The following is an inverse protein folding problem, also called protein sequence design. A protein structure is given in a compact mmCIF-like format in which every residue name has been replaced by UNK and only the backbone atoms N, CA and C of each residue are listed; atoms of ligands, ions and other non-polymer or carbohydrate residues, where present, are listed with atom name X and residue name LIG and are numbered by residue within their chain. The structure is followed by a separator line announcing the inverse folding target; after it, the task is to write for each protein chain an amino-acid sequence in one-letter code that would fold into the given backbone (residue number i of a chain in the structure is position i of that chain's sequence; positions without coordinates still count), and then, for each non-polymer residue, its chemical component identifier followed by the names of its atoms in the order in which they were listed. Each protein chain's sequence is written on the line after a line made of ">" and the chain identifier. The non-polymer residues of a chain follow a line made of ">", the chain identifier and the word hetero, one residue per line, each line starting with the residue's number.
data_IF_605658362265
#
_entry.id   IF_605658362265
#
_cell.length_a   1.000
_cell.length_b   1.000
_cell.length_c   1.000
_cell.angle_alpha   90.00
_cell.angle_beta   90.00
_cell.angle_gamma   90.00
#
_symmetry.space_group_name_H-M   'P 1'
#
loop_
_entity.id
_entity.type
_entity.pdbx_description
1 polymer ?
#
# COMPACT_ATOMS: atom_id res chain seq x y z
N UNK A 1 46.68 -13.06 -17.99
CA UNK A 1 45.48 -14.53 -17.81
C UNK A 1 44.66 -14.21 -17.55
N UNK A 2 43.43 -14.08 -18.97
CA UNK A 2 42.11 -13.45 -18.85
C UNK A 2 41.78 -14.17 -20.13
N UNK A 3 41.58 -15.55 -19.90
CA UNK A 3 40.88 -16.21 -20.85
C UNK A 3 39.68 -17.23 -20.40
N UNK A 4 38.66 -17.20 -19.34
CA UNK A 4 37.03 -17.91 -19.24
C UNK A 4 35.98 -17.30 -19.15
N UNK A 5 36.10 -16.00 -19.61
CA UNK A 5 34.62 -15.47 -19.19
C UNK A 5 33.54 -16.16 -20.83
N UNK A 6 34.09 -16.14 -21.72
CA UNK A 6 33.16 -16.23 -22.94
C UNK A 6 32.50 -17.78 -22.98
N UNK A 7 33.38 -18.36 -22.75
CA UNK A 7 32.56 -19.82 -22.81
C UNK A 7 31.91 -20.20 -21.58
N UNK A 8 32.02 -19.36 -21.03
CA UNK A 8 30.28 -19.56 -20.11
C UNK A 8 29.46 -18.65 -20.09
N UNK A 9 29.27 -17.74 -20.94
CA UNK A 9 28.50 -16.74 -21.11
C UNK A 9 27.39 -17.53 -22.44
N UNK A 10 27.91 -18.50 -23.17
CA UNK A 10 27.63 -18.80 -24.63
C UNK A 10 26.66 -20.23 -23.78
N UNK A 11 27.84 -21.02 -23.15
CA UNK A 11 26.98 -22.40 -22.54
C UNK A 11 25.58 -22.28 -21.75
N UNK A 12 25.79 -21.12 -20.89
CA UNK A 12 24.72 -20.62 -20.20
C UNK A 12 23.59 -19.90 -21.00
N UNK A 13 23.99 -19.19 -21.79
CA UNK A 13 22.65 -18.92 -22.82
C UNK A 13 22.41 -19.99 -24.21
N UNK A 14 22.96 -21.09 -24.61
CA UNK A 14 22.54 -21.98 -24.69
C UNK A 14 21.78 -23.54 -23.99
N UNK A 15 22.12 -23.22 -22.64
CA UNK A 15 21.11 -24.06 -21.75
C UNK A 15 19.78 -22.92 -21.84
N UNK A 16 20.05 -21.42 -21.54
CA UNK A 16 18.68 -20.88 -21.65
C UNK A 16 17.47 -21.13 -22.48
N UNK A 17 18.15 -21.73 -24.07
CA UNK A 17 17.30 -21.47 -25.12
C UNK A 17 16.89 -23.05 -24.95
N UNK A 18 17.50 -23.91 -24.07
CA UNK A 18 16.84 -25.22 -24.68
C UNK A 18 15.48 -25.35 -23.67
N UNK A 19 14.89 -26.67 -23.62
CA UNK A 19 13.36 -26.89 -23.31
C UNK A 19 14.00 -26.94 -21.39
N UNK A 20 13.25 -26.55 -20.82
CA UNK A 20 13.60 -26.74 -19.20
C UNK A 20 13.91 -28.12 -18.60
N UNK A 21 13.54 -28.91 -19.26
CA UNK A 21 13.18 -30.87 -19.00
C UNK A 21 14.97 -31.39 -19.03
N UNK A 22 15.81 -30.25 -20.01
CA UNK A 22 17.31 -30.34 -20.29
C UNK A 22 18.21 -29.75 -19.00
N UNK A 23 17.52 -29.04 -18.11
CA UNK A 23 18.42 -28.42 -17.30
C UNK A 23 19.09 -29.27 -16.19
N UNK A 24 19.76 -28.70 -15.08
CA UNK A 24 20.24 -29.61 -14.24
C UNK A 24 18.83 -29.39 -13.59
N UNK A 25 18.37 -30.55 -12.53
CA UNK A 25 17.09 -30.36 -11.94
C UNK A 25 17.15 -29.45 -10.37
N UNK A 26 18.07 -28.30 -10.39
CA UNK A 26 18.58 -27.95 -9.40
C UNK A 26 18.21 -26.13 -9.62
N UNK A 27 18.27 -26.35 -10.92
CA UNK A 27 18.13 -25.15 -11.95
C UNK A 27 16.25 -24.78 -12.59
N UNK A 28 15.67 -26.13 -12.43
CA UNK A 28 14.03 -26.25 -12.85
C UNK A 28 13.48 -25.44 -12.09
N UNK A 29 12.43 -24.03 -12.98
CA UNK A 29 11.70 -23.29 -11.37
C UNK A 29 10.44 -24.77 -10.74
N UNK A 30 9.70 -25.73 -11.25
CA UNK A 30 9.65 -26.26 -10.54
C UNK A 30 9.76 -27.14 -9.05
N UNK A 31 10.95 -28.29 -9.88
CA UNK A 31 11.95 -28.30 -8.34
C UNK A 31 12.21 -27.68 -7.56
N UNK A 32 12.90 -26.32 -8.06
CA UNK A 32 13.56 -25.33 -6.80
C UNK A 32 12.15 -24.74 -6.07
N UNK A 33 11.18 -24.76 -6.60
CA UNK A 33 9.88 -24.07 -5.79
C UNK A 33 9.54 -25.30 -4.84
N UNK A 34 9.43 -26.46 -5.00
CA UNK A 34 9.06 -27.57 -4.11
C UNK A 34 10.42 -27.89 -3.45
N UNK A 35 11.50 -27.15 -3.72
CA UNK A 35 12.71 -27.69 -2.45
C UNK A 35 13.45 -26.67 -1.50
N UNK A 36 13.24 -25.51 -2.07
CA UNK A 36 13.20 -23.73 -1.68
C UNK A 36 12.31 -22.73 -1.34
N UNK A 37 11.16 -23.05 -2.04
CA UNK A 37 10.10 -22.06 -1.58
C UNK A 37 9.58 -21.05 -2.96
N UNK A 38 8.90 -20.48 -3.00
CA UNK A 38 8.62 -19.25 -4.10
C UNK A 38 9.67 -18.18 -4.23
N UNK A 39 10.08 -17.95 -3.18
CA UNK A 39 11.09 -16.91 -2.65
C UNK A 39 12.44 -16.76 -2.69
N UNK A 40 12.80 -18.35 -3.65
CA UNK A 40 14.10 -18.44 -4.51
C UNK A 40 13.95 -18.22 -5.85
N UNK A 41 12.65 -18.27 -6.50
CA UNK A 41 12.25 -17.83 -7.78
C UNK A 41 12.02 -16.19 -8.75
N UNK A 42 12.51 -16.13 -9.80
CA UNK A 42 12.13 -14.88 -10.38
C UNK A 42 10.75 -14.79 -10.59
N UNK A 43 9.98 -13.62 -11.09
CA UNK A 43 8.54 -13.68 -12.05
C UNK A 43 9.23 -14.54 -12.73
N UNK A 44 10.05 -14.40 -13.46
CA UNK A 44 9.76 -15.20 -14.85
C UNK A 44 10.09 -16.63 -15.02
N UNK A 45 10.47 -17.00 -14.13
CA UNK A 45 10.18 -18.69 -13.51
C UNK A 45 9.38 -19.37 -12.90
N UNK A 46 8.17 -18.06 -12.03
CA UNK A 46 7.30 -18.76 -11.66
C UNK A 46 5.86 -18.50 -12.97
N UNK A 47 6.40 -17.47 -13.35
CA UNK A 47 5.58 -17.57 -14.69
C UNK A 47 5.78 -18.77 -15.68
N UNK A 48 7.17 -18.97 -15.82
CA UNK A 48 7.12 -20.34 -16.63
C UNK A 48 6.49 -21.65 -16.48
N UNK A 49 6.39 -21.91 -15.00
CA UNK A 49 5.69 -23.03 -14.44
C UNK A 49 4.36 -23.06 -14.75
N UNK A 50 3.66 -21.94 -14.99
CA UNK A 50 2.16 -21.86 -15.41
C UNK A 50 1.79 -21.86 -16.96
N UNK A 51 3.38 -21.44 -17.99
CA UNK A 51 3.27 -21.41 -19.18
C UNK A 51 3.30 -22.93 -19.96
N UNK A 52 3.93 -24.29 -18.76
CA UNK A 52 4.54 -25.07 -18.86
C UNK A 52 5.21 -25.68 -20.02
N UNK A 53 4.92 -25.33 -20.90
CA UNK A 53 5.77 -25.15 -22.06
C UNK A 53 6.49 -24.22 -22.56
N UNK A 54 7.86 -23.44 -23.14
CA UNK A 54 8.11 -22.51 -24.01
C UNK A 54 7.93 -22.62 -25.27
N UNK A 55 8.44 -22.15 -26.79
CA UNK A 55 7.86 -22.11 -27.79
C UNK A 55 8.96 -23.36 -28.53
N UNK A 56 9.13 -22.58 -30.03
CA UNK A 56 9.83 -23.37 -30.61
C UNK A 56 11.59 -22.45 -30.67
N UNK A 57 11.22 -21.31 -30.22
CA UNK A 57 12.00 -20.22 -30.55
C UNK A 57 12.57 -19.82 -29.21
N UNK A 58 11.95 -20.48 -27.89
CA UNK A 58 12.12 -19.92 -26.52
C UNK A 58 11.90 -21.12 -25.68
N UNK A 59 12.72 -21.29 -24.43
CA UNK A 59 12.44 -22.09 -23.11
C UNK A 59 10.97 -21.02 -22.79
N UNK A 60 10.25 -21.93 -21.87
CA UNK A 60 9.30 -21.02 -21.00
C UNK A 60 9.72 -19.89 -19.60
N UNK A 61 10.84 -20.44 -19.44
CA UNK A 61 11.52 -19.05 -18.88
C UNK A 61 11.85 -18.03 -19.48
N UNK A 62 12.53 -18.12 -20.51
CA UNK A 62 13.29 -16.89 -21.78
C UNK A 62 11.48 -16.25 -22.02
N UNK A 63 10.81 -17.01 -22.61
CA UNK A 63 9.15 -16.65 -22.80
C UNK A 63 8.63 -15.61 -21.93
N UNK A 64 8.81 -16.36 -20.72
CA UNK A 64 8.34 -15.33 -19.32
C UNK A 64 9.06 -14.13 -19.19
N UNK A 65 10.60 -14.35 -19.36
CA UNK A 65 11.10 -13.05 -19.78
C UNK A 65 11.02 -11.99 -20.69
N UNK A 66 10.77 -12.41 -21.74
CA UNK A 66 10.35 -11.36 -22.69
C UNK A 66 9.09 -10.86 -22.81
N UNK A 67 8.22 -11.53 -22.18
CA UNK A 67 6.51 -11.17 -22.05
C UNK A 67 7.15 -9.78 -20.64
N UNK A 68 7.57 -10.46 -18.86
CA UNK A 68 7.78 -9.06 -18.27
C UNK A 68 8.53 -7.99 -19.29
N UNK A 69 9.29 -8.31 -19.84
CA UNK A 69 10.72 -7.02 -20.29
C UNK A 69 9.84 -6.54 -21.49
N UNK A 70 9.15 -6.92 -21.81
CA UNK A 70 8.14 -6.21 -22.98
C UNK A 70 6.96 -5.57 -22.69
N UNK A 71 6.18 -5.48 -21.81
CA UNK A 71 4.99 -5.63 -20.94
C UNK A 71 5.39 -4.17 -19.65
N UNK A 72 7.00 -4.44 -19.63
CA UNK A 72 7.45 -3.45 -18.17
C UNK A 72 6.97 -4.00 -16.17
N UNK A 73 6.88 -5.25 -16.96
CA UNK A 73 6.46 -5.80 -15.55
C UNK A 73 5.33 -7.07 -15.21
N UNK A 74 5.24 -7.71 -14.25
CA UNK A 74 4.39 -8.96 -14.52
C UNK A 74 2.80 -8.10 -14.05
N UNK A 75 2.46 -7.07 -13.83
CA UNK A 75 1.13 -6.48 -13.70
C UNK A 75 0.81 -6.60 -14.57
N UNK A 76 1.31 -5.64 -15.97
CA UNK A 76 1.17 -5.73 -17.13
C UNK A 76 0.64 -6.58 -18.16
N UNK A 77 1.44 -8.18 -17.73
CA UNK A 77 1.32 -9.07 -18.50
C UNK A 77 0.19 -9.91 -18.28
N UNK A 78 -0.47 -9.97 -16.65
CA UNK A 78 -1.83 -10.32 -16.50
C UNK A 78 -2.65 -9.40 -16.49
N UNK A 79 -2.47 -8.13 -16.93
CA UNK A 79 -3.43 -7.05 -18.13
C UNK A 79 -3.52 -6.98 -19.49
N UNK A 80 -2.69 -7.40 -19.62
CA UNK A 80 -2.64 -7.99 -21.54
C UNK A 80 -3.70 -8.65 -22.00
N UNK A 81 -4.35 -8.21 -23.15
CA UNK A 81 -5.52 -8.77 -24.10
C UNK A 81 -4.96 -9.88 -24.85
N UNK A 82 -5.77 -10.88 -25.16
CA UNK A 82 -5.25 -11.90 -25.80
C UNK A 82 -4.43 -11.75 -27.25
N UNK A 83 -4.87 -10.05 -27.74
CA UNK A 83 -4.32 -9.66 -28.78
C UNK A 83 -2.72 -9.68 -28.80
N UNK A 84 -2.50 -8.85 -27.36
CA UNK A 84 -0.78 -8.33 -27.32
C UNK A 84 -0.25 -9.71 -26.79
N UNK A 85 -0.97 -10.41 -26.47
CA UNK A 85 -0.34 -11.81 -25.53
C UNK A 85 0.19 -12.39 -26.66
N UNK A 86 -0.61 -12.65 -27.94
CA UNK A 86 -0.73 -13.86 -28.94
C UNK A 86 0.57 -13.42 -29.83
N UNK A 87 0.69 -11.89 -29.84
CA UNK A 87 2.30 -11.78 -30.61
C UNK A 87 3.38 -12.02 -30.03
N UNK A 88 3.37 -13.13 -28.73
CA UNK A 88 4.69 -13.86 -28.51
C UNK A 88 4.71 -15.28 -29.05
N UNK A 89 5.58 -16.02 -29.79
CA UNK A 89 5.70 -17.20 -30.26
C UNK A 89 5.01 -18.34 -28.97
N UNK A 90 4.62 -19.14 -29.02
CA UNK A 90 3.87 -20.43 -28.22
C UNK A 90 2.95 -20.02 -27.30
N UNK A 91 2.26 -18.58 -27.25
CA UNK A 91 0.86 -18.26 -26.30
C UNK A 91 -0.02 -18.22 -27.44
N UNK A 92 -0.82 -18.88 -27.17
CA UNK A 92 -2.29 -19.13 -27.38
C UNK A 92 -3.19 -18.93 -26.46
N UNK A 93 -5.00 -19.40 -27.29
CA UNK A 93 -5.79 -18.86 -26.00
C UNK A 93 -5.52 -19.62 -24.87
N UNK A 94 -5.04 -20.97 -24.74
CA UNK A 94 -5.17 -22.18 -23.71
C UNK A 94 -3.74 -21.62 -22.59
N UNK A 95 -2.95 -20.80 -23.20
CA UNK A 95 -2.18 -20.58 -21.66
C UNK A 95 -2.32 -18.79 -22.02
N UNK A 96 -3.16 -18.01 -22.73
CA UNK A 96 -4.06 -17.06 -21.89
C UNK A 96 -5.23 -17.51 -20.97
N UNK A 97 -5.74 -18.54 -21.53
CA UNK A 97 -6.51 -19.15 -20.08
C UNK A 97 -6.01 -18.99 -19.00
N UNK A 98 -5.16 -20.25 -18.99
CA UNK A 98 -4.30 -19.94 -17.73
C UNK A 98 -3.91 -19.14 -17.03
N UNK A 99 -3.97 -18.02 -17.72
CA UNK A 99 -3.49 -17.04 -17.11
C UNK A 99 -4.52 -16.15 -16.48
N UNK A 100 -5.30 -16.18 -17.45
CA UNK A 100 -6.68 -15.35 -16.83
C UNK A 100 -7.10 -16.17 -15.66
N UNK A 101 -7.17 -17.28 -15.37
CA UNK A 101 -7.83 -18.45 -14.46
C UNK A 101 -6.74 -17.85 -12.82
N UNK A 102 -5.80 -17.73 -13.21
CA UNK A 102 -4.55 -17.81 -12.41
C UNK A 102 -4.38 -15.90 -11.53
N UNK A 103 -4.64 -15.27 -12.39
CA UNK A 103 -4.95 -14.07 -11.97
C UNK A 103 -6.12 -14.14 -10.98
N UNK A 104 -7.19 -14.16 -11.85
CA UNK A 104 -8.80 -14.27 -11.04
C UNK A 104 -8.79 -15.10 -9.86
N UNK A 105 -8.03 -16.50 -9.82
CA UNK A 105 -7.84 -17.23 -8.54
C UNK A 105 -7.02 -16.62 -6.96
N UNK A 106 -5.93 -15.68 -7.72
CA UNK A 106 -5.25 -14.89 -6.88
C UNK A 106 -6.25 -13.86 -5.99
N UNK A 107 -6.64 -12.69 -7.18
CA UNK A 107 -7.67 -12.22 -6.81
C UNK A 107 -8.90 -12.62 -6.05
N UNK A 108 -9.35 -13.89 -6.05
CA UNK A 108 -10.49 -14.07 -5.17
C UNK A 108 -9.86 -14.78 -3.88
N UNK A 109 -8.81 -15.41 -3.64
CA UNK A 109 -7.67 -15.43 -2.84
C UNK A 109 -7.80 -14.76 -1.99
N UNK A 110 -6.87 -13.40 -2.40
CA UNK A 110 -7.22 -12.39 -1.46
C UNK A 110 -8.03 -12.10 -1.24
N UNK A 111 -9.82 -11.88 -1.67
CA UNK A 111 -10.88 -11.22 -1.93
C UNK A 111 -11.27 -12.47 -0.26
N UNK A 112 -11.18 -13.62 -0.26
CA UNK A 112 -11.40 -14.33 0.98
C UNK A 112 -10.89 -14.20 1.84
N UNK A 113 -9.25 -13.70 2.06
CA UNK A 113 -8.45 -13.77 2.58
C UNK A 113 -9.14 -12.45 3.37
N UNK A 114 -8.78 -11.18 2.98
CA UNK A 114 -9.12 -9.62 3.30
C UNK A 114 -10.40 -9.59 3.83
N UNK A 115 -11.66 -10.34 3.08
CA UNK A 115 -12.60 -10.28 3.79
C UNK A 115 -13.42 -11.58 5.14
N UNK A 116 -12.64 -12.13 5.47
CA UNK A 116 -12.60 -12.80 6.57
C UNK A 116 -12.97 -12.38 7.58
N UNK A 117 -14.06 -12.50 8.83
CA UNK A 117 -14.23 -11.66 10.25
C UNK A 117 -12.89 -11.94 11.01
N UNK A 118 -13.04 -11.21 11.40
CA UNK A 118 -11.98 -10.36 12.56
C UNK A 118 -10.26 -10.81 12.13
N UNK A 119 -10.57 -10.46 10.67
CA UNK A 119 -9.29 -10.05 10.15
C UNK A 119 -7.85 -9.29 10.82
N UNK A 120 -6.97 -10.32 11.60
CA UNK A 120 -6.49 -9.50 12.24
C UNK A 120 -5.27 -8.43 11.89
N UNK A 121 -5.10 -7.01 11.84
CA UNK A 121 -4.44 -6.26 10.90
C UNK A 121 -3.07 -5.62 11.97
N UNK A 122 -2.75 -6.31 12.99
CA UNK A 122 -1.78 -6.23 13.83
C UNK A 122 -0.22 -5.70 13.30
N UNK A 123 -0.40 -5.12 11.72
CA UNK A 123 1.09 -4.61 11.22
C UNK A 123 0.67 -3.74 10.78
N UNK A 124 1.69 -2.58 10.26
CA UNK A 124 1.46 -1.64 9.18
C UNK A 124 1.65 -1.70 7.71
N UNK A 125 2.66 -3.37 7.30
CA UNK A 125 2.46 -3.89 6.31
C UNK A 125 1.02 -4.79 5.92
N UNK A 126 -0.11 -5.43 6.98
CA UNK A 126 -1.13 -5.90 6.68
C UNK A 126 -1.62 -4.44 6.76
N UNK A 127 -2.25 -3.64 7.44
CA UNK A 127 -2.86 -3.06 6.59
C UNK A 127 -2.77 -2.47 5.57
N UNK A 128 -1.70 -1.76 5.19
CA UNK A 128 -1.26 -1.47 3.94
C UNK A 128 -1.34 -2.19 2.99
N UNK A 129 -1.24 -3.65 2.87
CA UNK A 129 -1.63 -4.95 2.33
C UNK A 129 -3.19 -4.40 2.06
N UNK A 130 -4.24 -4.23 2.83
CA UNK A 130 -5.43 -4.25 3.02
C UNK A 130 -5.67 -3.33 2.28
N UNK A 131 -5.31 -1.52 2.73
CA UNK A 131 -5.68 -0.86 1.69
C UNK A 131 -5.51 -0.71 0.21
N UNK A 132 -4.53 -1.01 0.09
CA UNK A 132 -4.10 -1.61 -1.31
C UNK A 132 -4.77 -2.58 -2.06
N UNK A 133 -5.34 -3.05 -1.50
CA UNK A 133 -5.84 -4.11 -2.45
C UNK A 133 -7.38 -2.88 -2.75
N UNK A 134 -7.66 -2.66 -1.46
CA UNK A 134 -9.17 -1.51 -1.96
C UNK A 134 -9.04 -0.29 -2.64
N UNK A 135 -8.08 -0.12 -2.48
CA UNK A 135 -7.88 1.49 -2.98
C UNK A 135 -7.25 1.65 -4.43
N UNK A 136 -6.20 0.69 -4.49
CA UNK A 136 -4.92 0.85 -5.79
C UNK A 136 -5.94 0.85 -7.17
N UNK A 137 -6.85 0.16 -7.42
CA UNK A 137 -7.84 -0.62 -8.34
C UNK A 137 -8.84 1.45 -8.38
N UNK A 138 -9.06 1.77 -7.46
CA UNK A 138 -10.21 3.00 -7.65
C UNK A 138 -9.68 4.05 -8.55
N UNK A 139 -10.46 4.34 -9.96
CA UNK A 139 -9.96 5.50 -10.61
C UNK A 139 -10.21 6.75 -10.63
N UNK A 140 -10.64 7.36 -9.81
CA UNK A 140 -10.92 8.59 -8.67
C UNK A 140 -10.48 8.23 -7.53
N UNK A 141 -10.04 10.02 -7.13
CA UNK A 141 -10.01 10.00 -5.45
C UNK A 141 -10.96 9.61 -4.53
N UNK A 142 -10.48 8.57 -3.65
CA UNK A 142 -11.52 7.92 -2.43
C UNK A 142 -11.07 8.25 -1.41
N UNK A 143 -11.65 8.76 0.09
CA UNK A 143 -11.40 8.69 1.04
C UNK A 143 -12.05 7.83 2.08
N UNK A 144 -11.45 6.66 2.74
CA UNK A 144 -11.78 5.46 3.49
C UNK A 144 -11.53 5.23 4.87
N UNK A 145 -12.05 5.01 5.62
CA UNK A 145 -12.15 4.38 6.98
C UNK A 145 -11.92 3.05 7.37
N UNK A 146 -11.16 2.59 7.93
CA UNK A 146 -10.79 1.14 8.81
C UNK A 146 -10.86 1.19 9.84
N UNK A 147 -12.06 0.64 10.42
CA UNK A 147 -12.41 0.86 11.84
C UNK A 147 -11.88 -0.83 12.10
N UNK A 148 -11.37 -0.83 13.35
CA UNK A 148 -10.90 -1.82 13.76
C UNK A 148 -11.14 -2.23 15.74
N UNK A 149 -11.24 -2.94 15.91
CA UNK A 149 -11.56 -3.46 17.44
C UNK A 149 -10.05 -2.84 18.62
N UNK A 150 -10.21 -3.17 19.90
CA UNK A 150 -9.10 -3.14 20.90
C UNK A 150 -7.96 -4.26 20.75
N UNK A 151 -8.32 -5.21 19.66
CA UNK A 151 -7.45 -6.19 19.15
C UNK A 151 -6.57 -6.25 17.94
N UNK A 152 -6.75 -4.96 17.20
CA UNK A 152 -6.77 -4.53 16.17
C UNK A 152 -7.41 -5.93 14.98
N UNK A 153 -8.41 -6.00 15.27
CA UNK A 153 -9.13 -7.18 14.32
C UNK A 153 -10.41 -5.82 13.26
N UNK A 154 -10.53 -6.28 12.31
CA UNK A 154 -11.27 -5.43 11.06
C UNK A 154 -12.33 -5.61 11.59
N UNK A 155 -13.23 -4.55 12.17
CA UNK A 155 -14.92 -4.51 12.38
C UNK A 155 -15.66 -4.03 11.05
N UNK A 156 -15.01 -2.95 10.45
CA UNK A 156 -15.16 -2.56 9.06
C UNK A 156 -14.27 -1.63 8.00
N UNK A 157 -14.83 -1.69 6.91
CA UNK A 157 -14.10 -0.37 6.28
C UNK A 157 -15.14 0.01 4.49
N UNK A 158 -15.24 1.43 5.04
CA UNK A 158 -16.03 2.24 4.53
C UNK A 158 -14.66 3.57 3.42
N UNK A 159 -15.61 3.61 2.00
CA UNK A 159 -15.04 4.67 1.01
C UNK A 159 -15.88 5.35 1.45
N UNK A 160 -16.12 6.20 1.99
CA UNK A 160 -16.99 7.75 2.63
C UNK A 160 -16.85 8.73 1.78
N UNK A 161 -15.88 8.79 1.25
CA UNK A 161 -15.77 10.17 0.46
C UNK A 161 -15.23 9.53 -1.25
N UNK A 162 -15.87 10.23 -2.11
CA UNK A 162 -15.29 10.24 -3.76
C UNK A 162 -15.27 11.52 -4.49
N UNK A 163 -13.68 11.86 -4.65
CA UNK A 163 -13.03 12.89 -5.11
C UNK A 163 -14.13 13.49 -6.40
N UNK A 164 -14.49 14.46 -6.77
CA UNK A 164 -14.98 14.86 -8.09
C UNK A 164 -14.10 16.13 -8.43
N UNK A 165 -13.74 16.26 -9.59
CA UNK A 165 -12.86 17.68 -10.15
C UNK A 165 -12.86 19.39 -8.79
N UNK A 166 -13.76 19.00 -8.24
CA UNK A 166 -14.22 20.33 -7.81
C UNK A 166 -13.71 20.25 -5.43
N UNK A 167 -12.81 19.56 -5.30
CA UNK A 167 -12.56 19.10 -3.97
C UNK A 167 -13.78 18.50 -2.97
N UNK A 168 -13.10 17.03 -3.09
CA UNK A 168 -14.08 17.01 -1.98
C UNK A 168 -14.06 17.16 -0.28
N UNK A 169 -15.11 17.79 0.31
CA UNK A 169 -14.85 18.48 1.91
C UNK A 169 -15.39 17.40 2.62
N UNK A 170 -13.65 16.83 3.14
CA UNK A 170 -14.08 15.60 3.85
C UNK A 170 -14.78 15.82 5.18
N UNK A 171 -15.98 15.64 5.43
CA UNK A 171 -16.42 15.57 6.84
C UNK A 171 -15.67 14.85 8.00
N UNK A 172 -14.89 15.21 8.92
CA UNK A 172 -14.69 14.91 10.34
C UNK A 172 -15.92 14.22 11.17
N UNK A 173 -17.37 14.82 10.90
CA UNK A 173 -18.78 14.29 11.83
C UNK A 173 -18.38 13.24 11.22
N UNK A 174 -19.10 13.09 10.13
CA UNK A 174 -19.34 12.05 8.88
C UNK A 174 -18.19 10.70 9.21
N UNK A 175 -17.07 10.81 9.43
CA UNK A 175 -15.97 10.12 9.61
C UNK A 175 -16.49 9.84 11.39
N UNK A 176 -15.68 10.55 11.83
CA UNK A 176 -16.24 10.02 13.77
C UNK A 176 -17.57 9.51 13.73
N UNK A 177 -18.74 9.98 13.23
CA UNK A 177 -20.17 9.40 13.36
C UNK A 177 -20.59 7.48 12.60
N UNK A 178 -19.58 7.26 11.78
CA UNK A 178 -19.33 6.12 11.27
C UNK A 178 -18.50 5.11 11.68
N UNK A 179 -17.47 5.98 12.45
CA UNK A 179 -15.96 4.70 13.58
C UNK A 179 -16.75 4.21 14.66
N UNK A 180 -18.10 5.64 15.20
CA UNK A 180 -18.81 5.07 16.33
C UNK A 180 -19.27 3.93 16.38
N UNK A 181 -20.47 4.03 15.13
CA UNK A 181 -21.40 3.59 14.97
C UNK A 181 -20.70 2.05 14.28
N UNK A 182 -20.03 1.58 14.57
CA UNK A 182 -18.64 0.71 13.91
C UNK A 182 -18.50 0.01 15.44
N UNK A 183 -18.48 0.55 16.23
CA UNK A 183 -17.99 0.58 17.78
C UNK A 183 -16.54 0.62 17.81
N UNK A 184 -15.62 0.71 16.75
CA UNK A 184 -14.28 1.41 16.52
C UNK A 184 -13.65 1.57 18.07
N UNK A 185 -12.50 1.01 18.07
CA UNK A 185 -11.69 1.50 19.29
C UNK A 185 -10.53 2.17 18.35
N UNK A 186 -10.29 2.00 17.33
CA UNK A 186 -9.65 2.03 16.73
C UNK A 186 -9.43 2.43 15.26
N UNK A 187 -8.74 3.97 14.68
CA UNK A 187 -9.16 3.87 13.22
C UNK A 187 -7.84 4.19 12.51
N UNK A 188 -7.95 4.05 10.82
CA UNK A 188 -7.20 4.11 9.93
C UNK A 188 -7.85 4.26 9.06
N UNK A 189 -7.43 5.53 8.57
CA UNK A 189 -7.89 6.53 7.35
C UNK A 189 -7.30 6.46 6.26
N UNK A 190 -7.53 6.41 4.81
CA UNK A 190 -6.61 6.28 3.60
C UNK A 190 -7.59 7.09 2.33
N UNK A 191 -6.55 7.75 1.67
CA UNK A 191 -6.92 8.26 0.11
C UNK A 191 -5.99 7.87 -0.72
N UNK A 192 -6.74 7.67 -2.15
CA UNK A 192 -5.60 7.11 -3.46
C UNK A 192 -5.59 8.51 -4.38
N UNK A 193 -4.24 8.56 -4.63
CA UNK A 193 -4.15 9.45 -5.94
C UNK A 193 -3.58 8.50 -7.10
N UNK A 194 -4.77 8.50 -7.60
CA UNK A 194 -4.63 7.61 -8.86
C UNK A 194 -4.31 7.98 -9.97
N UNK A 195 -3.89 9.29 -10.27
CA UNK A 195 -3.02 10.01 -10.92
C UNK A 195 -1.31 10.85 -10.27
N UNK A 196 -1.37 10.72 -9.02
CA UNK A 196 -0.41 11.02 -8.17
C UNK A 196 0.77 10.51 -8.21
N UNK A 197 1.44 11.12 -7.02
CA UNK A 197 2.47 10.22 -5.85
C UNK A 197 2.00 10.57 -4.89
N UNK A 198 2.26 9.40 -4.07
CA UNK A 198 1.98 9.28 -2.46
C UNK A 198 2.47 10.30 -1.96
N UNK A 199 1.91 11.64 -2.25
CA UNK A 199 2.83 13.26 -0.99
C UNK A 199 1.60 13.46 -0.58
N UNK A 200 1.14 14.05 0.41
CA UNK A 200 0.54 14.53 1.14
C UNK A 200 0.40 15.91 0.51
N UNK A 201 -0.90 16.82 0.26
CA UNK A 201 -0.98 17.72 0.33
C UNK A 201 -0.99 18.92 1.57
N UNK A 202 -0.96 20.12 1.75
CA UNK A 202 -1.51 21.06 2.82
C UNK A 202 -2.89 20.74 3.36
N UNK A 203 -4.07 20.04 2.53
CA UNK A 203 -5.19 19.84 2.76
C UNK A 203 -5.14 18.56 3.55
N UNK A 204 -4.38 17.84 3.37
CA UNK A 204 -4.16 16.42 4.20
C UNK A 204 -3.32 16.49 5.38
N UNK A 205 -2.49 17.26 5.72
CA UNK A 205 -1.98 17.63 6.91
C UNK A 205 -3.29 17.80 7.77
N UNK A 206 -3.34 19.30 7.36
CA UNK A 206 -4.57 19.84 8.36
C UNK A 206 -6.16 19.00 8.40
N UNK A 207 -5.96 18.41 7.66
CA UNK A 207 -7.49 17.48 7.82
C UNK A 207 -6.78 16.08 8.92
N UNK A 208 -6.00 15.72 8.71
CA UNK A 208 -5.34 14.61 9.90
C UNK A 208 -5.25 14.78 10.96
N UNK A 209 -4.60 16.31 11.50
CA UNK A 209 -4.12 17.16 12.38
C UNK A 209 -6.04 16.96 13.15
N UNK A 210 -6.25 17.72 12.23
CA UNK A 210 -8.15 18.29 13.18
C UNK A 210 -8.54 16.50 13.19
N UNK A 211 -8.59 15.84 12.59
CA UNK A 211 -9.09 14.40 12.53
C UNK A 211 -8.50 13.51 13.98
N UNK A 212 -7.48 13.86 14.18
CA UNK A 212 -6.39 12.87 15.04
C UNK A 212 -7.15 14.05 16.39
N UNK A 213 -6.94 15.19 16.32
CA UNK A 213 -7.78 15.98 17.31
C UNK A 213 -9.08 15.22 17.64
N UNK A 214 -10.01 15.42 16.60
CA UNK A 214 -11.26 15.33 16.79
C UNK A 214 -11.48 13.73 18.29
N UNK A 215 -10.79 12.59 16.64
CA UNK A 215 -10.19 11.36 17.53
C UNK A 215 -10.10 11.28 19.18
N UNK A 216 -9.06 11.98 19.44
CA UNK A 216 -9.03 12.16 20.85
C UNK A 216 -10.31 12.60 21.73
N UNK A 217 -11.11 13.65 21.20
CA UNK A 217 -12.16 14.15 22.50
C UNK A 217 -13.00 12.82 22.07
N UNK A 218 -13.28 11.73 21.61
CA UNK A 218 -14.56 10.61 21.50
C UNK A 218 -13.50 8.94 22.01
N UNK A 219 -12.53 9.56 22.55
CA UNK A 219 -11.75 8.40 22.73
C UNK A 219 -11.56 7.05 21.73
N UNK A 220 -11.50 7.32 20.21
CA UNK A 220 -11.36 6.49 19.21
C UNK A 220 -9.67 6.84 19.20
N UNK A 221 -8.67 5.97 19.08
CA UNK A 221 -7.70 6.26 18.39
C UNK A 221 -7.47 6.20 16.90
N UNK A 222 -6.91 7.02 16.36
CA UNK A 222 -6.43 7.76 15.00
C UNK A 222 -5.23 6.91 15.03
N UNK A 223 -5.18 5.64 14.57
CA UNK A 223 -3.55 4.86 13.97
C UNK A 223 -2.97 5.50 13.26
N UNK A 224 -3.08 5.83 12.26
CA UNK A 224 -2.33 6.38 10.75
C UNK A 224 -3.01 6.83 9.31
N UNK A 225 -2.85 7.31 8.89
CA UNK A 225 -3.10 7.97 7.68
C UNK A 225 -2.58 7.46 6.37
N UNK A 226 -2.68 6.85 5.46
CA UNK A 226 -1.98 6.03 4.47
C UNK A 226 -2.69 6.94 3.45
N UNK A 227 -1.75 7.37 2.86
CA UNK A 227 -1.87 7.88 1.06
C UNK A 227 -1.17 6.66 -0.14
N UNK A 228 -2.63 5.93 -1.10
CA UNK A 228 -2.32 4.81 -1.96
C UNK A 228 -2.23 5.49 -3.21
N UNK A 229 -0.78 5.11 -3.76
CA UNK A 229 -0.41 5.53 -5.74
C UNK A 229 0.32 4.27 -6.34
N UNK A 230 -0.11 4.31 -7.60
CA UNK A 230 1.19 3.37 -7.69
C UNK A 230 2.09 3.11 -7.79
N UNK A 231 3.00 4.00 -7.56
CA UNK A 231 4.02 4.40 -7.42
C UNK A 231 4.74 4.67 -6.15
N UNK A 232 3.66 4.66 -4.91
CA UNK A 232 4.45 4.31 -3.57
C UNK A 232 3.19 4.42 -2.34
N UNK A 233 3.75 4.87 -1.54
CA UNK A 233 2.82 4.62 -0.13
C UNK A 233 3.13 5.95 0.65
N UNK A 234 2.35 6.30 1.13
CA UNK A 234 2.98 7.15 2.65
C UNK A 234 2.18 7.06 3.99
N UNK A 235 3.31 6.78 4.87
CA UNK A 235 2.31 6.74 6.12
C UNK A 235 2.44 7.94 7.17
N UNK A 236 1.73 8.76 7.40
CA UNK A 236 1.65 9.55 8.47
C UNK A 236 2.56 9.05 9.77
N UNK A 237 1.68 8.13 10.40
CA UNK A 237 2.63 7.47 11.83
C UNK A 237 4.23 7.24 11.19
N UNK A 238 4.44 6.86 10.20
CA UNK A 238 5.79 6.55 9.98
C UNK A 238 7.00 7.89 9.68
N UNK A 239 6.09 8.98 9.36
CA UNK A 239 6.92 10.42 8.95
C UNK A 239 6.84 10.77 10.41
N UNK A 240 5.96 10.45 11.25
CA UNK A 240 5.82 11.75 12.60
C UNK A 240 4.68 12.39 12.77
N UNK A 241 3.68 12.41 11.73
CA UNK A 241 3.41 13.28 11.33
C UNK A 241 2.01 13.25 12.26
N UNK A 242 1.73 12.35 12.69
CA UNK A 242 0.40 11.86 13.88
C UNK A 242 0.90 12.59 15.11
N UNK A 243 1.24 13.33 15.34
CA UNK A 243 1.13 14.86 16.69
C UNK A 243 0.50 15.28 17.40
N UNK A 244 -0.01 16.41 17.85
CA UNK A 244 -0.38 17.43 18.40
C UNK A 244 0.46 18.70 17.33
N UNK A 245 0.33 19.61 16.76
CA UNK A 245 0.92 21.07 16.08
C UNK A 245 0.88 21.16 17.54
N UNK A 246 2.41 21.39 18.01
CA UNK A 246 2.87 22.35 19.00
C UNK A 246 2.10 23.69 19.55
N UNK A 247 1.10 24.24 20.10
CA UNK A 247 0.43 25.54 19.96
C UNK A 247 1.92 26.37 20.07
N UNK A 248 2.02 27.08 18.96
CA UNK A 248 2.41 28.50 19.32
C UNK A 248 1.62 29.26 20.22
N UNK A 249 1.99 29.00 21.62
CA UNK A 249 0.96 29.72 22.28
C UNK A 249 1.56 31.52 22.39
N UNK A 250 0.86 31.98 21.52
CA UNK A 250 0.94 33.83 21.47
C UNK A 250 0.46 34.22 23.10
N UNK A 251 1.12 34.78 23.68
CA UNK A 251 0.79 34.63 24.98
C UNK A 251 -0.12 36.02 24.60
N UNK A 252 -1.10 36.04 24.95
CA UNK A 252 -2.62 36.50 25.56
C UNK A 252 -3.08 36.65 26.64
N UNK A 253 -2.53 36.70 27.71
CA UNK A 253 -3.09 36.84 29.09
C UNK A 253 -2.18 37.35 30.11
N UNK A 254 -1.35 38.45 30.11
CA UNK A 254 -1.18 39.58 31.01
C UNK A 254 -2.09 40.19 31.37
N UNK A 255 -2.59 40.39 32.73
CA UNK A 255 -3.53 41.17 33.29
C UNK A 255 -2.73 42.58 33.66
N UNK A 256 -2.80 43.85 33.17
CA UNK A 256 -2.00 45.20 33.05
C UNK A 256 -2.23 45.77 34.66
N UNK A 257 -1.25 45.30 35.19
CA UNK A 257 -1.37 46.10 37.08
C UNK A 257 0.05 46.32 37.13
N UNK A 258 0.36 47.42 36.68
CA UNK A 258 1.40 48.76 37.34
C UNK A 258 0.80 50.03 37.48
N UNK A 259 1.28 50.27 38.78
CA UNK A 259 1.06 51.68 39.02
C UNK A 259 0.58 51.85 40.42
N UNK A 260 1.57 51.49 41.12
CA UNK A 260 2.34 52.71 41.94
C UNK A 260 1.66 52.63 43.22
N UNK A 261 2.34 52.28 44.21
CA UNK A 261 2.16 52.20 45.72
C UNK A 261 3.73 52.51 46.49
N UNK A 262 4.14 53.72 46.48
CA UNK A 262 5.42 53.79 47.42
C UNK A 262 5.67 54.93 47.61
N UNK A 263 4.94 55.25 49.21
CA UNK A 263 5.74 55.75 50.60
C UNK A 263 4.99 55.37 52.19
N UNK A 264 5.99 54.42 52.65
CA UNK A 264 6.03 54.94 53.67
C UNK A 264 6.46 56.14 54.05
N UNK A 265 6.42 56.66 55.36
CA UNK A 265 6.79 57.21 56.69
C UNK A 265 5.84 58.10 57.58
N UNK A 266 6.00 57.04 59.13
CA UNK A 266 6.10 57.95 59.94
C UNK A 266 4.83 58.80 60.55
N UNK A 267 3.72 58.14 61.67
CA UNK A 267 3.81 58.71 63.13
C UNK A 267 3.65 59.91 63.30
N UNK A 268 2.32 61.02 63.60
CA UNK A 268 2.18 60.69 65.21
C UNK A 268 0.66 61.31 65.66
N UNK A 269 0.52 60.81 67.04
CA UNK A 269 0.00 61.16 68.34
C UNK A 269 -1.54 60.80 67.60
N UNK A 270 -2.01 60.50 68.98
CA UNK A 270 -4.40 60.25 69.07
C UNK A 270 -4.44 61.66 69.98
N UNK A 271 -5.50 61.64 70.81
CA UNK A 271 -6.30 60.59 71.78
C UNK A 271 -7.30 59.69 70.28
#
# INVERSE_FOLDING_TARGET
>A
MSFSNQNYNVHTFIIMNQSIKFWPEQERPRERLLHSGPESLSDAELLAIFLRTGSKQHSAVELARLMIQHFGGLNPVFDASLQELSHFHGIGTTKYAHLMAVKELGRRYLNHYFHQDALNLNSSRLVLDYLRYELLGEKQEVFAVLCLDSELRKLNFKKLFYGSLNACNISINHTLRYALQQHACHIVIAHNHPFGKAEPSAADLDLTHQLYQACQLVEIKLLDHFIIAKDGTFSFAERALLSQKKCMHTDIDKPDLTGEDHHKKSCDRSP
#
